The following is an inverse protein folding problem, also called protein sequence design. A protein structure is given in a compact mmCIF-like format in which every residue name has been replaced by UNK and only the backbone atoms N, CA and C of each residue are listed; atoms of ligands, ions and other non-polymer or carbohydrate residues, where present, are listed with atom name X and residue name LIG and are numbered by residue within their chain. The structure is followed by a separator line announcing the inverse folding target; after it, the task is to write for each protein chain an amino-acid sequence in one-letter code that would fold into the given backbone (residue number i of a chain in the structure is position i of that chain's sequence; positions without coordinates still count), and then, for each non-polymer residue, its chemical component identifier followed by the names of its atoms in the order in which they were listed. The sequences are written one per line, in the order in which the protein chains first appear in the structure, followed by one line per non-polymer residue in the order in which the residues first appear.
data_IF_635537918961
#
_entry.id   IF_635537918961
#
_cell.length_a   1.000
_cell.length_b   1.000
_cell.length_c   1.000
_cell.angle_alpha   90.00
_cell.angle_beta   90.00
_cell.angle_gamma   90.00
#
_symmetry.space_group_name_H-M   'P 1'
#
loop_
_entity.id
_entity.type
_entity.pdbx_description
1 polymer ?
#
# COMPACT_ATOMS: atom_id res chain seq x y z
N UNK A 1 11.22 5.36 24.04
CA UNK A 1 12.09 5.41 22.78
C UNK A 1 13.11 4.37 23.33
N UNK A 2 13.97 3.36 22.61
CA UNK A 2 15.29 2.82 22.75
C UNK A 2 16.26 3.64 22.36
N UNK A 3 17.72 3.45 23.19
CA UNK A 3 18.44 4.62 22.91
C UNK A 3 18.84 3.69 21.45
N UNK A 4 19.42 4.65 21.01
CA UNK A 4 19.98 4.54 18.99
C UNK A 4 18.33 4.34 17.85
N UNK A 5 17.28 4.19 18.75
CA UNK A 5 16.35 4.19 17.62
C UNK A 5 16.21 6.00 17.09
N UNK A 6 16.52 5.41 15.58
CA UNK A 6 16.13 6.67 14.60
C UNK A 6 14.88 6.28 14.22
N UNK A 7 14.32 5.49 13.21
CA UNK A 7 13.69 4.79 12.43
C UNK A 7 12.04 4.82 13.02
N UNK A 8 10.91 5.49 12.72
CA UNK A 8 9.79 5.59 13.00
C UNK A 8 9.29 3.86 13.27
N UNK A 9 7.77 4.10 14.19
CA UNK A 9 7.18 3.07 14.85
C UNK A 9 6.30 2.20 13.24
N UNK A 10 6.22 2.59 11.99
CA UNK A 10 5.62 2.23 10.98
C UNK A 10 4.66 3.15 10.24
N UNK A 11 4.06 2.10 9.39
CA UNK A 11 2.58 3.17 8.82
C UNK A 11 1.46 3.01 9.63
N UNK A 12 1.39 2.03 10.30
CA UNK A 12 0.13 2.41 10.89
C UNK A 12 0.43 3.20 12.02
N UNK A 13 1.48 3.24 12.85
CA UNK A 13 1.38 4.21 13.79
C UNK A 13 1.44 5.72 13.16
N UNK A 14 1.96 5.92 11.86
CA UNK A 14 1.95 7.45 11.43
C UNK A 14 0.48 7.54 11.34
N UNK A 15 -0.22 6.59 10.94
CA UNK A 15 -1.95 6.85 10.85
C UNK A 15 -2.89 6.97 12.31
N UNK A 16 -1.84 6.06 13.28
CA UNK A 16 -2.73 6.74 14.64
C UNK A 16 -2.64 7.74 14.86
N UNK A 17 -1.19 8.73 14.65
CA UNK A 17 -0.96 10.17 15.28
C UNK A 17 -1.90 10.76 14.75
N UNK A 18 -2.76 10.60 13.60
CA UNK A 18 -3.88 11.85 13.16
C UNK A 18 -5.75 11.03 13.38
N UNK A 19 -5.49 9.89 14.75
CA UNK A 19 -6.58 9.33 14.93
C UNK A 19 -7.55 10.49 15.62
N UNK A 20 -7.02 11.55 16.14
CA UNK A 20 -8.38 12.44 17.28
C UNK A 20 -8.94 13.78 15.93
N UNK A 21 -7.80 13.60 14.85
CA UNK A 21 -8.79 14.44 13.92
C UNK A 21 -9.31 13.68 12.90
N UNK A 22 -9.80 12.69 12.27
CA UNK A 22 -10.02 11.67 11.92
C UNK A 22 -11.89 11.13 12.37
N UNK A 23 -12.65 11.87 11.39
CA UNK A 23 -14.05 11.67 12.18
C UNK A 23 -14.68 11.07 11.31
N UNK A 24 -14.83 10.51 10.14
CA UNK A 24 -15.11 9.55 9.03
C UNK A 24 -14.48 8.64 8.45
N UNK A 25 -14.68 7.89 7.13
CA UNK A 25 -13.91 7.08 6.21
C UNK A 25 -13.05 7.71 5.59
N UNK A 26 -11.95 7.63 5.54
CA UNK A 26 -10.14 8.25 5.28
C UNK A 26 -9.46 7.07 4.10
N UNK A 27 -8.61 7.39 3.27
CA UNK A 27 -8.09 6.87 2.82
C UNK A 27 -6.34 7.43 2.98
N UNK A 28 -5.57 6.07 2.65
CA UNK A 28 -4.02 6.69 3.22
C UNK A 28 -3.53 5.76 2.21
N UNK A 29 -2.17 7.10 2.13
CA UNK A 29 -1.01 7.28 0.80
C UNK A 29 0.12 7.51 1.15
N UNK A 30 0.63 7.05 0.39
CA UNK A 30 2.35 7.56 0.70
C UNK A 30 2.24 9.04 -0.36
N UNK A 31 2.88 10.26 0.68
CA UNK A 31 3.33 11.10 0.42
C UNK A 31 4.00 11.56 -0.94
N UNK A 32 4.97 10.81 -1.38
CA UNK A 32 5.99 10.66 -2.19
C UNK A 32 5.48 9.87 -3.80
N UNK A 33 4.20 9.31 -3.45
CA UNK A 33 3.66 8.81 -4.61
C UNK A 33 2.61 9.42 -5.39
N UNK A 34 2.91 8.95 -7.00
CA UNK A 34 1.70 9.17 -7.48
C UNK A 34 0.66 8.28 -8.47
N UNK A 35 -0.55 7.96 -7.73
CA UNK A 35 -1.43 6.94 -7.42
C UNK A 35 -2.35 7.23 -9.12
N UNK A 36 -2.37 8.28 -9.42
CA UNK A 36 -3.32 8.69 -10.60
C UNK A 36 -4.81 8.90 -10.50
N UNK A 37 -5.58 9.60 -11.10
CA UNK A 37 -7.14 9.99 -11.05
C UNK A 37 -8.21 9.20 -10.60
N UNK A 38 -7.46 7.71 -11.35
CA UNK A 38 -8.91 7.25 -11.38
C UNK A 38 -9.00 6.40 -10.23
N UNK A 39 -7.20 6.26 -9.62
CA UNK A 39 -7.50 5.24 -7.95
C UNK A 39 -7.90 6.48 -6.67
N UNK A 40 -7.86 7.51 -6.96
CA UNK A 40 -8.70 8.47 -6.22
C UNK A 40 -10.07 8.32 -6.29
N UNK A 41 -10.66 8.30 -7.64
CA UNK A 41 -11.99 7.79 -7.70
C UNK A 41 -12.95 6.95 -7.12
N UNK A 42 -11.99 5.67 -7.82
CA UNK A 42 -12.67 4.58 -7.45
C UNK A 42 -13.25 4.34 -5.36
N UNK A 43 -11.52 4.32 -5.01
CA UNK A 43 -11.45 4.62 -3.43
C UNK A 43 -12.25 5.93 -2.87
N UNK A 44 -12.61 7.38 -3.62
CA UNK A 44 -13.48 8.10 -2.58
C UNK A 44 -15.22 7.03 -3.08
N UNK A 45 -15.43 7.07 -4.28
CA UNK A 45 -16.47 6.35 -4.68
C UNK A 45 -16.99 4.78 -3.51
N UNK A 46 -15.88 4.26 -3.17
CA UNK A 46 -16.11 3.17 -3.00
C UNK A 46 -16.40 3.85 -0.82
N UNK A 47 -15.51 4.32 -0.04
CA UNK A 47 -15.89 4.51 0.87
C UNK A 47 -16.79 5.90 1.22
N UNK A 48 -17.79 6.84 0.13
CA UNK A 48 -18.69 7.32 0.36
C UNK A 48 -20.03 6.38 0.60
N UNK A 49 -19.63 5.42 -0.59
CA UNK A 49 -21.25 4.43 -0.35
C UNK A 49 -20.80 3.25 0.48
N UNK A 50 -19.93 3.17 1.19
CA UNK A 50 -19.61 1.64 2.10
C UNK A 50 -19.48 2.13 3.30
N UNK A 51 -20.17 1.78 4.73
CA UNK A 51 -19.54 1.72 5.92
C UNK A 51 -19.56 0.67 6.97
N UNK A 52 -18.69 0.51 7.66
CA UNK A 52 -18.92 -0.44 8.64
C UNK A 52 -19.99 -1.47 9.66
N UNK A 53 -19.93 -2.72 8.82
CA UNK A 53 -21.28 -3.10 9.54
C UNK A 53 -20.65 -4.68 10.74
N UNK A 54 -21.63 -5.51 10.79
CA UNK A 54 -21.22 -6.54 11.77
C UNK A 54 -19.58 -7.19 11.49
N UNK A 55 -19.44 -6.68 10.08
CA UNK A 55 -17.77 -7.28 9.48
C UNK A 55 -17.44 -5.85 9.10
N UNK A 56 -16.32 -5.15 9.33
CA UNK A 56 -15.48 -3.97 9.01
C UNK A 56 -15.47 -3.66 7.38
N UNK A 57 -15.85 -2.88 6.84
CA UNK A 57 -16.01 -2.95 5.32
C UNK A 57 -14.77 -2.18 4.76
N UNK A 58 -13.52 -2.50 4.32
CA UNK A 58 -12.38 -1.90 4.03
C UNK A 58 -12.15 -1.87 2.15
N UNK A 59 -11.38 -1.08 1.84
CA UNK A 59 -10.82 -1.11 0.27
C UNK A 59 -9.19 -1.12 0.63
N UNK A 60 -8.89 -1.76 -0.47
CA UNK A 60 -7.48 -1.17 -1.14
C UNK A 60 -7.68 -0.79 -2.82
N UNK A 61 -6.95 -0.42 -3.65
CA UNK A 61 -6.51 -0.02 -5.09
C UNK A 61 -4.91 -0.93 -5.23
N UNK A 62 -5.63 -1.87 -6.13
CA UNK A 62 -4.49 -2.52 -6.55
C UNK A 62 -4.06 -2.09 -7.65
N UNK A 63 -2.85 -2.37 -8.32
CA UNK A 63 -2.14 -2.16 -10.11
C UNK A 63 -1.55 -3.80 -10.02
N UNK A 64 -1.27 -3.36 -11.28
CA UNK A 64 -0.92 -4.73 -12.18
C UNK A 64 0.75 -4.36 -11.67
N UNK A 65 1.37 -5.56 -11.71
CA UNK A 65 2.92 -5.82 -11.24
C UNK A 65 3.84 -5.00 -11.88
N UNK A 66 3.09 -5.24 -13.40
CA UNK A 66 4.08 -4.48 -14.64
C UNK A 66 3.61 -3.31 -14.55
N UNK A 67 3.54 -2.48 -13.79
CA UNK A 67 3.15 -1.12 -14.02
C UNK A 67 3.98 -0.48 -12.94
N UNK A 68 4.37 -1.44 -12.01
CA UNK A 68 4.95 -0.93 -10.74
C UNK A 68 6.20 -1.13 -10.73
N UNK A 69 6.85 -2.12 -11.52
CA UNK A 69 8.33 -2.70 -11.63
C UNK A 69 9.67 -1.59 -12.16
N UNK A 70 10.66 -1.43 -11.80
CA UNK A 70 11.62 -0.10 -12.37
C UNK A 70 12.75 -0.91 -13.11
N UNK A 71 12.87 -0.24 -14.56
CA UNK A 71 13.79 -0.29 -14.61
C UNK A 71 15.76 -0.62 -14.22
N UNK A 72 15.48 0.54 -13.34
CA UNK A 72 16.46 0.76 -12.53
C UNK A 72 17.37 -0.07 -11.60
N UNK A 73 16.78 -1.03 -11.29
CA UNK A 73 16.97 -1.47 -9.98
C UNK A 73 15.90 -2.61 -9.58
N UNK A 74 15.84 -3.59 -8.41
CA UNK A 74 14.76 -3.93 -7.86
C UNK A 74 13.95 -3.07 -7.21
N UNK A 75 12.58 -3.90 -6.97
CA UNK A 75 11.73 -3.19 -5.81
C UNK A 75 10.90 -4.37 -5.35
N UNK A 76 10.54 -3.38 -3.79
CA UNK A 76 9.68 -4.62 -3.17
C UNK A 76 7.84 -4.07 -3.11
N UNK A 77 7.45 -5.11 -3.06
CA UNK A 77 5.69 -4.96 -3.18
C UNK A 77 4.54 -6.03 -2.38
N UNK A 78 3.86 -5.65 -2.42
CA UNK A 78 2.84 -6.56 -1.37
C UNK A 78 2.47 -7.09 -2.87
N UNK A 79 2.52 -8.33 -2.75
CA UNK A 79 1.64 -9.10 -3.96
C UNK A 79 0.48 -9.61 -3.40
N UNK A 80 -0.40 -9.48 -3.87
CA UNK A 80 -2.08 -9.47 -3.75
C UNK A 80 -2.62 -10.97 -3.95
N UNK A 81 -3.10 -11.85 -3.17
CA UNK A 81 -3.75 -12.78 -3.75
C UNK A 81 -5.72 -12.29 -3.72
N UNK A 82 -6.34 -12.19 -4.59
CA UNK A 82 -7.51 -12.15 -4.42
C UNK A 82 -8.59 -12.75 -4.46
N UNK A 83 -9.76 -13.15 -3.66
CA UNK A 83 -10.64 -14.50 -3.59
C UNK A 83 -11.50 -14.28 -4.65
N UNK A 84 -12.13 -15.00 -5.18
CA UNK A 84 -13.02 -15.34 -6.31
C UNK A 84 -14.54 -14.01 -6.07
N UNK A 85 -15.00 -13.69 -5.13
CA UNK A 85 -15.82 -12.15 -4.40
C UNK A 85 -15.21 -10.90 -4.75
N UNK A 86 -13.53 -10.61 -5.32
CA UNK A 86 -13.15 -9.53 -5.49
C UNK A 86 -12.42 -9.17 -3.98
N UNK A 87 -12.46 -9.77 -3.06
CA UNK A 87 -11.87 -9.79 -1.68
C UNK A 87 -10.82 -9.91 -1.47
N UNK A 88 -9.98 -9.08 -0.59
CA UNK A 88 -8.56 -9.85 -0.34
C UNK A 88 -8.24 -10.68 0.69
N UNK A 89 -7.31 -11.58 0.31
CA UNK A 89 -7.24 -12.96 1.05
C UNK A 89 -5.93 -12.75 1.77
N UNK A 90 -4.98 -12.36 0.79
CA UNK A 90 -3.90 -12.16 1.78
C UNK A 90 -2.56 -11.20 0.85
N UNK A 91 -1.93 -10.68 1.29
CA UNK A 91 -0.95 -9.96 1.02
C UNK A 91 0.46 -10.09 1.45
N UNK A 92 1.34 -10.59 0.33
CA UNK A 92 2.85 -10.81 0.88
C UNK A 92 3.59 -9.67 -0.16
N UNK A 93 4.72 -9.23 1.39
CA UNK A 93 5.72 -8.33 0.58
C UNK A 93 6.83 -9.36 0.14
N UNK A 94 6.45 -8.91 -0.71
CA UNK A 94 8.11 -9.93 -2.41
C UNK A 94 9.12 -8.57 -2.74
N UNK A 95 10.00 -9.31 -2.38
CA UNK A 95 11.18 -8.29 -2.25
C UNK A 95 12.28 -8.64 -3.85
N UNK A 96 13.50 -7.84 -4.03
CA UNK A 96 14.20 -7.82 -5.19
C UNK A 96 13.35 -8.47 -6.20
N UNK A 97 12.84 -7.61 -6.87
CA UNK A 97 11.48 -7.86 -7.95
C UNK A 97 12.12 -6.61 -9.13
N UNK A 98 12.23 -7.66 -10.13
CA UNK A 98 12.73 -6.91 -11.29
C UNK A 98 12.40 -7.85 -12.41
N UNK A 99 12.34 -7.21 -13.53
CA UNK A 99 12.25 -7.75 -15.12
C UNK A 99 13.38 -8.20 -15.83
N UNK A 100 12.97 -9.50 -16.22
CA UNK A 100 13.82 -10.01 -17.48
C UNK A 100 13.59 -10.80 -18.18
N UNK A 101 14.18 -11.58 -19.32
CA UNK A 101 13.81 -11.81 -20.47
C UNK A 101 12.13 -13.11 -20.84
N UNK A 102 11.93 -13.45 -19.53
CA UNK A 102 11.36 -14.53 -19.03
C UNK A 102 10.18 -14.00 -18.68
N UNK A 103 9.73 -12.55 -18.05
CA UNK A 103 9.16 -11.64 -17.18
C UNK A 103 9.47 -11.25 -16.50
N UNK A 104 8.70 -11.36 -15.12
CA UNK A 104 9.04 -10.57 -13.54
C UNK A 104 9.81 -11.81 -12.45
N UNK A 105 10.25 -11.46 -11.90
CA UNK A 105 10.94 -12.41 -10.61
C UNK A 105 11.17 -11.61 -9.26
N UNK A 106 10.98 -12.10 -8.49
CA UNK A 106 12.08 -11.86 -7.03
C UNK A 106 12.60 -12.79 -6.31
N UNK A 107 13.38 -12.34 -5.35
CA UNK A 107 13.68 -13.07 -4.46
C UNK A 107 12.96 -14.08 -3.73
N UNK A 108 13.11 -15.46 -3.74
CA UNK A 108 12.29 -16.24 -2.85
C UNK A 108 12.03 -16.23 -1.70
N UNK A 109 10.83 -16.55 -1.25
CA UNK A 109 10.44 -16.82 0.57
C UNK A 109 11.52 -17.65 1.03
N UNK A 110 12.07 -18.68 0.61
CA UNK A 110 12.68 -19.14 1.43
C UNK A 110 14.26 -18.64 1.40
N UNK A 111 14.49 -17.15 0.89
CA UNK A 111 16.02 -16.56 1.21
C UNK A 111 16.81 -17.34 0.17
N UNK A 112 16.54 -18.46 -1.00
CA UNK A 112 17.34 -19.10 -2.24
C UNK A 112 16.75 -19.09 -3.08
N UNK A 113 17.57 -18.51 -3.98
CA UNK A 113 16.94 -18.13 -5.61
C UNK A 113 15.78 -17.35 -5.50
N UNK A 114 15.16 -17.57 -7.08
CA UNK A 114 13.99 -16.78 -7.08
C UNK A 114 13.30 -17.23 -7.57
N UNK A 115 11.91 -16.41 -7.15
CA UNK A 115 10.43 -16.95 -7.70
C UNK A 115 9.97 -16.56 -9.05
N UNK A 116 9.29 -16.59 -10.00
CA UNK A 116 8.37 -16.00 -11.14
C UNK A 116 6.99 -15.62 -10.34
N UNK A 117 7.11 -14.11 -10.94
CA UNK A 117 5.82 -13.33 -10.77
C UNK A 117 4.62 -13.41 -12.03
N UNK A 118 3.75 -13.81 -11.66
CA UNK A 118 2.43 -13.46 -12.98
C UNK A 118 2.86 -11.84 -13.26
N UNK A 119 2.88 -10.99 -14.10
CA UNK A 119 3.33 -10.14 -14.61
C UNK A 119 1.74 -9.25 -14.45
N UNK A 120 1.00 -9.85 -14.68
CA UNK A 120 -0.61 -9.16 -14.04
C UNK A 120 -0.87 -9.17 -12.52
N UNK A 121 -0.10 -9.85 -11.83
CA UNK A 121 -0.20 -9.86 -10.02
C UNK A 121 -0.95 -9.01 -9.60
N UNK A 122 -1.80 -8.85 -8.84
CA UNK A 122 -2.18 -7.54 -8.03
C UNK A 122 -1.45 -6.92 -7.12
N UNK A 123 -0.75 -5.89 -6.58
CA UNK A 123 -0.16 -5.65 -6.05
C UNK A 123 -0.42 -3.71 -5.13
N UNK A 124 -0.05 -4.24 -4.12
CA UNK A 124 -0.50 -2.97 -3.11
C UNK A 124 0.78 -2.05 -3.54
N UNK A 125 -0.03 -0.71 -3.50
CA UNK A 125 1.07 0.66 -3.69
C UNK A 125 0.69 1.53 -2.05
N UNK A 126 0.34 0.63 -0.89
CA UNK A 126 -0.23 1.52 0.06
C UNK A 126 -0.87 2.49 -0.11
N UNK A 127 -2.25 2.13 -1.19
CA UNK A 127 -3.56 2.73 -0.99
C UNK A 127 -4.53 2.49 -0.82
N UNK A 128 -4.79 2.42 0.49
CA UNK A 128 -5.90 1.68 1.56
C UNK A 128 -7.28 2.47 1.48
N UNK A 129 -8.17 2.18 1.88
CA UNK A 129 -9.79 2.74 2.22
C UNK A 129 -10.15 2.23 3.61
N UNK A 130 -10.37 3.09 4.77
CA UNK A 130 -11.15 2.33 5.88
C UNK A 130 -11.88 3.14 6.46
N UNK A 131 -13.15 2.59 7.16
CA UNK A 131 -13.62 3.17 8.23
C UNK A 131 -12.95 3.91 9.72
N UNK A 132 -13.46 4.33 10.85
CA UNK A 132 -12.72 4.82 11.63
C UNK A 132 -12.32 3.71 12.53
N UNK A 133 -13.70 2.59 12.50
CA UNK A 133 -12.98 1.18 13.22
C UNK A 133 -11.33 0.49 13.18
N UNK A 134 -10.83 1.10 11.94
CA UNK A 134 -9.79 0.66 11.43
C UNK A 134 -8.91 0.90 13.00
N UNK A 135 -8.76 2.85 13.08
CA UNK A 135 -8.20 3.20 13.98
C UNK A 135 -8.43 2.64 15.47
N UNK A 136 -9.69 2.32 15.61
CA UNK A 136 -10.04 1.78 17.37
C UNK A 136 -8.96 0.52 17.43
N UNK A 137 -9.26 -0.21 15.96
CA UNK A 137 -8.56 -1.50 16.21
C UNK A 137 -7.21 -1.28 16.67
N UNK A 138 -6.67 -0.19 15.56
CA UNK A 138 -4.90 -0.32 15.29
C UNK A 138 -4.59 0.51 16.89
N UNK A 139 -5.33 1.02 17.18
CA UNK A 139 -4.86 1.86 18.95
C UNK A 139 -4.94 0.80 19.85
N UNK A 140 -6.04 -0.08 19.92
CA UNK A 140 -6.07 -0.71 20.79
C UNK A 140 -4.96 -2.01 20.65
N UNK A 141 -4.37 -2.49 19.55
CA UNK A 141 -3.54 -3.39 19.07
C UNK A 141 -1.85 -2.94 19.56
N UNK A 142 -1.82 -1.47 19.40
CA UNK A 142 -0.28 -0.89 19.02
C UNK A 142 0.75 -1.34 20.53
N UNK A 143 -0.22 -0.93 21.86
CA UNK A 143 0.42 -1.36 22.83
C UNK A 143 1.03 -2.62 23.39
N UNK A 144 -0.16 -3.72 23.14
CA UNK A 144 0.32 -5.33 22.66
C UNK A 144 1.42 -5.64 21.69
N UNK A 145 1.39 -4.78 20.82
CA UNK A 145 2.38 -5.11 19.37
C UNK A 145 3.70 -4.95 19.57
N UNK A 146 3.77 -3.54 20.14
CA UNK A 146 4.77 -2.72 21.25
C UNK A 146 5.65 -3.77 22.15
N UNK A 147 5.01 -4.57 22.97
CA UNK A 147 5.38 -5.45 24.08
C UNK A 147 6.18 -6.62 23.58
N UNK A 148 5.27 -7.01 22.76
CA UNK A 148 5.78 -8.25 22.02
C UNK A 148 7.02 -8.03 21.29
N UNK A 149 7.00 -6.77 20.07
CA UNK A 149 7.82 -7.03 19.39
C UNK A 149 9.38 -5.92 19.31
N UNK A 150 8.99 -5.36 20.42
CA UNK A 150 10.01 -4.30 20.93
C UNK A 150 11.48 -4.79 21.63
N UNK A 151 11.04 -6.03 22.27
CA UNK A 151 12.52 -6.63 22.46
C UNK A 151 13.25 -7.84 21.48
N UNK A 152 12.29 -8.15 20.55
CA UNK A 152 12.83 -8.35 19.08
C UNK A 152 13.70 -7.84 18.68
N UNK A 153 13.11 -6.84 18.19
CA UNK A 153 14.35 -5.53 17.38
C UNK A 153 13.93 -4.30 17.43
N UNK A 154 14.91 -3.77 18.80
CA UNK A 154 13.95 -2.45 19.43
C UNK A 154 14.72 -1.49 18.87
N UNK A 155 15.18 -1.66 17.08
CA UNK A 155 16.12 -0.45 17.08
C UNK A 155 15.14 -0.21 15.22
N UNK A 156 14.90 -1.35 15.30
CA UNK A 156 13.79 -1.55 13.84
C UNK A 156 12.81 -2.11 13.47
N UNK A 157 11.94 -2.45 14.60
CA UNK A 157 10.59 -3.47 14.54
C UNK A 157 9.74 -2.14 14.11
N UNK A 158 8.36 -2.54 13.27
CA UNK A 158 7.91 -1.03 12.82
C UNK A 158 6.14 -1.77 12.41
N UNK A 159 5.13 -1.50 12.89
CA UNK A 159 3.85 -1.42 13.11
C UNK A 159 3.21 -1.55 11.24
N UNK A 160 3.11 -2.24 10.80
CA UNK A 160 2.37 -1.89 9.42
C UNK A 160 1.10 -1.88 9.34
N UNK A 161 0.81 -1.47 8.58
CA UNK A 161 -0.90 -1.60 7.90
C UNK A 161 -1.55 -2.29 7.73
N UNK A 162 -0.61 -2.70 6.90
CA UNK A 162 -1.19 -4.10 6.00
C UNK A 162 -0.99 -5.26 6.98
N UNK A 163 -0.40 -5.33 8.03
CA UNK A 163 -0.52 -5.65 8.52
C UNK A 163 -1.13 -6.54 9.47
N UNK A 164 -1.90 -5.20 9.92
CA UNK A 164 -3.28 -5.25 11.42
C UNK A 164 -4.37 -5.32 10.53
N UNK A 165 -4.44 -4.96 8.99
CA UNK A 165 -5.67 -5.00 7.64
C UNK A 165 -5.72 -6.92 7.70
N UNK A 166 -4.24 -7.49 7.65
CA UNK A 166 -4.35 -8.66 7.26
C UNK A 166 -4.92 -9.33 8.92
N UNK A 167 -4.30 -9.07 9.81
CA UNK A 167 -5.16 -9.50 11.32
C UNK A 167 -6.67 -9.47 11.32
N UNK A 168 -7.05 -8.61 10.96
CA UNK A 168 -8.41 -8.33 11.14
C UNK A 168 -9.31 -9.25 10.23
N UNK A 169 -8.27 -9.53 9.23
CA UNK A 169 -9.14 -10.61 8.19
C UNK A 169 -9.27 -11.84 8.49
N UNK A 170 -7.99 -11.86 8.96
CA UNK A 170 -7.72 -13.98 9.72
C UNK A 170 -8.29 -13.89 10.59
N UNK A 171 -9.17 -12.79 11.66
CA UNK A 171 -10.31 -12.98 12.59
C UNK A 171 -11.52 -12.64 12.30
N UNK A 172 -11.71 -12.50 11.04
CA UNK A 172 -13.26 -12.57 10.23
C UNK A 172 -13.66 -10.94 11.16
N UNK A 173 -13.10 -10.24 11.05
CA UNK A 173 -13.09 -8.84 11.63
C UNK A 173 -13.53 -7.62 10.33
N UNK A 174 -12.93 -7.98 9.54
CA UNK A 174 -13.30 -7.09 8.50
C UNK A 174 -13.20 -7.94 7.01
N UNK A 175 -13.27 -7.66 6.37
CA UNK A 175 -13.32 -7.30 4.96
C UNK A 175 -13.02 -6.55 4.02
N UNK A 176 -11.59 -6.51 2.70
CA UNK A 176 -11.31 -5.45 2.12
C UNK A 176 -11.55 -5.69 0.68
N UNK A 177 -12.13 -4.88 0.14
CA UNK A 177 -12.51 -5.22 -1.11
C UNK A 177 -11.30 -4.50 -2.01
N UNK A 178 -10.87 -5.45 -2.64
CA UNK A 178 -9.97 -5.32 -3.70
C UNK A 178 -10.40 -4.40 -5.16
N UNK A 179 -10.33 -3.06 -5.32
CA UNK A 179 -10.61 -2.11 -6.10
C UNK A 179 -9.48 -2.08 -7.39
N UNK A 180 -9.92 -1.66 -8.38
CA UNK A 180 -8.80 -1.82 -9.80
C UNK A 180 -8.78 -0.30 -10.06
N UNK A 181 -7.37 -0.37 -10.15
CA UNK A 181 -7.33 1.19 -11.43
C UNK A 181 -6.37 0.60 -12.47
N UNK A 182 -6.69 1.50 -13.34
CA UNK A 182 -6.25 1.26 -14.86
C UNK A 182 -5.11 2.47 -14.63
N UNK A 183 -4.74 3.21 -14.20
CA UNK A 183 -3.68 4.00 -14.35
C UNK A 183 -2.70 3.31 -13.99
N UNK A 184 -1.24 4.24 -14.35
CA UNK A 184 0.21 3.77 -14.11
C UNK A 184 0.55 4.34 -12.88
N UNK A 185 1.10 3.41 -11.84
CA UNK A 185 1.79 3.99 -10.32
C UNK A 185 3.09 4.42 -11.28
N UNK A 186 3.54 5.90 -10.34
CA UNK A 186 4.79 6.31 -10.50
C UNK A 186 5.63 6.63 -8.62
N UNK A 187 6.61 5.97 -8.99
CA UNK A 187 7.51 6.54 -7.41
C UNK A 187 8.70 7.10 -8.03
N UNK A 188 9.15 7.39 -6.86
CA UNK A 188 11.12 7.63 -7.33
C UNK A 188 11.57 6.50 -5.88
N UNK A 189 12.06 5.51 -6.54
CA UNK A 189 12.55 4.95 -5.68
C UNK A 189 14.37 4.69 -5.97
N UNK A 190 14.49 5.17 -7.23
CA UNK A 190 15.95 5.09 -7.91
C UNK A 190 16.31 6.91 -8.18
N UNK A 191 17.11 7.36 -7.92
CA UNK A 191 17.24 8.79 -8.40
C UNK A 191 16.99 8.81 -10.14
N UNK A 192 17.28 7.63 -10.53
CA UNK A 192 17.34 7.53 -12.20
C UNK A 192 15.71 7.55 -12.40
N UNK A 193 15.11 6.90 -12.02
CA UNK A 193 13.46 7.26 -12.08
C UNK A 193 12.43 8.05 -12.43
N UNK A 194 13.28 9.53 -11.54
CA UNK A 194 13.00 10.81 -11.59
C UNK A 194 12.67 11.66 -13.03
N UNK A 195 13.63 11.60 -14.15
CA UNK A 195 13.10 11.76 -15.39
C UNK A 195 12.18 11.04 -16.07
N UNK A 196 11.96 9.79 -15.93
CA UNK A 196 10.70 9.48 -16.16
C UNK A 196 8.83 9.67 -15.51
N UNK A 197 9.57 10.16 -14.35
CA UNK A 197 8.23 10.59 -13.63
C UNK A 197 7.52 12.05 -14.30
N UNK A 198 8.90 12.85 -13.98
CA UNK A 198 8.63 14.39 -14.66
C UNK A 198 8.36 14.35 -16.10
N UNK A 199 9.05 13.42 -16.99
CA UNK A 199 8.15 13.18 -18.44
C UNK A 199 6.97 12.63 -18.55
N UNK A 200 6.10 11.99 -17.80
CA UNK A 200 5.06 11.09 -17.60
C UNK A 200 4.13 12.40 -16.76
N UNK A 201 4.33 13.21 -16.20
CA UNK A 201 3.54 13.89 -14.94
C UNK A 201 3.40 15.37 -16.44
N UNK A 202 4.36 15.82 -17.12
CA UNK A 202 4.57 16.50 -18.22
C UNK A 202 3.51 16.15 -19.72
N UNK A 203 3.65 15.09 -19.45
CA UNK A 203 2.94 14.54 -20.71
C UNK A 203 1.04 14.33 -20.51
N UNK A 204 0.94 14.32 -18.74
CA UNK A 204 -0.45 13.95 -18.80
C UNK A 204 -0.63 15.63 -18.44
N UNK A 205 0.21 16.67 -18.38
CA UNK A 205 -0.43 18.12 -18.48
C UNK A 205 -0.55 18.80 -20.02
N UNK A 206 -0.11 17.98 -20.88
CA UNK A 206 -0.45 18.61 -22.04
C UNK A 206 -1.50 17.81 -22.73
N UNK A 207 -1.86 16.61 -22.34
CA UNK A 207 -2.87 16.00 -22.39
C UNK A 207 -4.52 16.53 -22.04
N UNK A 208 -3.78 17.28 -20.84
CA UNK A 208 -5.20 18.03 -20.47
C UNK A 208 -6.06 17.75 -19.00
N UNK A 209 -4.81 16.43 -18.71
CA UNK A 209 -5.48 15.74 -17.20
C UNK A 209 -5.52 16.58 -15.84
N UNK A 210 -4.15 17.71 -16.08
CA UNK A 210 -3.82 18.96 -15.03
C UNK A 210 -3.67 19.97 -16.01
N UNK A 211 -4.24 20.87 -14.91
CA UNK A 211 -3.63 22.38 -15.61
C UNK A 211 -2.11 22.58 -15.62
N UNK A 212 -1.59 23.43 -16.29
CA UNK A 212 -0.26 23.70 -16.88
C UNK A 212 0.10 24.71 -15.28
N UNK A 213 -0.93 25.28 -14.77
CA UNK A 213 -0.75 25.89 -13.15
C UNK A 213 -1.44 25.30 -12.07
N UNK A 214 -1.14 24.38 -11.74
CA UNK A 214 -2.10 23.81 -10.48
C UNK A 214 -2.93 24.54 -9.56
N UNK A 215 -1.74 25.88 -9.32
CA UNK A 215 -2.35 26.75 -8.35
C UNK A 215 -2.78 27.91 -8.48
N UNK A 216 -3.02 28.21 -9.79
CA UNK A 216 -3.71 29.33 -9.87
C UNK A 216 -5.47 29.51 -10.09
#
# INVERSE_FOLDING_TARGET
VPEGRVKPWGTCHAVLAAKDLIDGPFAVINADDYYGPEAFKVIYEYLSTHQDGAVYDYCMVSYLLKNTVSENGTVSRGVCVVNPDGTLHSVTERTGIETYEGGIRCTSLTGEGTDDLPVEAPVSMNLWGFGKSFLDEADRRFAGWLRENLPKNPLKCEYFLPTVASELIDEGKAAVTVLKSTDKWYGVTYREDKPTVVAAIAQKTQEGLYPEDLWA
#
